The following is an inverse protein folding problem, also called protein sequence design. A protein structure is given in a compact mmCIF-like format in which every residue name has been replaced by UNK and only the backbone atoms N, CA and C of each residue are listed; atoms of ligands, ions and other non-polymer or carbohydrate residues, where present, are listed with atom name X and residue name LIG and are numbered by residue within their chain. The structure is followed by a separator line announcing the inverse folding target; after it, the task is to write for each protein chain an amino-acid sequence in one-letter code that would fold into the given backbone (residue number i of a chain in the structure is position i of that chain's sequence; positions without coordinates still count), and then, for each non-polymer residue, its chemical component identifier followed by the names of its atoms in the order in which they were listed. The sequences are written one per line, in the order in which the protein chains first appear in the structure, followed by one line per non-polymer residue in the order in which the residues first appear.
data_IF_359047944545
#
_entry.id   IF_359047944545
#
_cell.length_a   1.000
_cell.length_b   1.000
_cell.length_c   1.000
_cell.angle_alpha   90.00
_cell.angle_beta   90.00
_cell.angle_gamma   90.00
#
_symmetry.space_group_name_H-M   'P 1'
#
loop_
_entity.id
_entity.type
_entity.pdbx_description
1 polymer ?
#
# COMPACT_ATOMS: atom_id res chain seq x y z
N UNK A 1 -4.56 -36.11 13.80
CA UNK A 1 -3.86 -34.97 13.15
C UNK A 1 -4.28 -34.88 12.08
N UNK A 2 -5.27 -34.09 10.87
CA UNK A 2 -5.73 -33.91 9.86
C UNK A 2 -4.86 -33.02 9.25
N UNK A 3 -4.00 -34.28 8.62
CA UNK A 3 -3.67 -34.02 6.94
C UNK A 3 -4.53 -33.17 5.85
N UNK A 4 -4.93 -32.04 5.93
CA UNK A 4 -5.07 -31.15 4.75
C UNK A 4 -4.69 -31.52 3.46
N UNK A 5 -5.42 -31.87 2.31
CA UNK A 5 -4.58 -32.14 1.11
C UNK A 5 -4.01 -30.70 0.90
N UNK A 6 -2.88 -29.98 1.08
CA UNK A 6 -1.95 -28.71 0.94
C UNK A 6 -2.03 -28.34 -0.74
N UNK A 7 -2.90 -28.81 -1.46
CA UNK A 7 -2.86 -28.96 -3.23
C UNK A 7 -4.48 -27.79 -2.83
N UNK A 8 -5.07 -27.93 -2.09
CA UNK A 8 -6.36 -26.94 -2.16
C UNK A 8 -6.18 -25.76 -1.10
N UNK A 9 -4.92 -25.51 -0.59
CA UNK A 9 -4.78 -24.35 0.46
C UNK A 9 -4.91 -23.04 -0.95
N UNK A 10 -5.18 -21.98 -0.86
CA UNK A 10 -5.33 -20.93 -1.29
C UNK A 10 -4.90 -19.53 -0.70
N UNK A 11 -3.85 -18.96 -1.40
CA UNK A 11 -3.27 -17.76 -0.81
C UNK A 11 -2.60 -16.76 -1.73
N UNK A 12 -2.36 -15.48 -1.24
CA UNK A 12 -1.86 -14.79 -2.47
C UNK A 12 -0.19 -14.76 -2.43
N UNK A 13 0.36 -15.40 -1.10
CA UNK A 13 2.47 -15.22 -0.65
C UNK A 13 2.18 -16.54 -1.11
N UNK A 14 3.11 -17.05 -1.86
CA UNK A 14 3.76 -18.68 -2.05
C UNK A 14 5.38 -18.52 -1.79
N UNK A 15 6.08 -19.04 -0.67
CA UNK A 15 7.30 -19.68 -1.40
C UNK A 15 7.61 -20.86 -2.21
N UNK A 16 8.74 -21.46 -2.41
CA UNK A 16 8.89 -22.37 -3.17
C UNK A 16 10.42 -22.20 -3.30
N UNK A 17 10.53 -23.37 -3.64
CA UNK A 17 12.07 -24.01 -3.54
C UNK A 17 12.43 -25.34 -4.43
N UNK A 18 13.14 -24.91 -5.51
CA UNK A 18 13.38 -26.18 -6.95
C UNK A 18 14.78 -26.34 -7.11
N UNK A 19 14.78 -27.44 -6.77
CA UNK A 19 16.55 -28.21 -6.28
C UNK A 19 16.37 -28.74 -7.86
N UNK A 20 17.89 -28.53 -7.94
CA UNK A 20 18.62 -29.42 -9.41
C UNK A 20 17.46 -28.36 -10.95
N UNK A 21 16.93 -27.03 -10.38
CA UNK A 21 16.62 -26.56 -11.61
C UNK A 21 17.06 -26.97 -12.92
N UNK A 22 16.99 -26.64 -13.67
CA UNK A 22 17.17 -26.98 -15.36
C UNK A 22 17.87 -25.36 -15.66
N UNK A 23 18.87 -25.91 -15.76
CA UNK A 23 19.98 -23.93 -16.21
C UNK A 23 19.41 -23.65 -18.01
N UNK A 24 18.79 -24.50 -18.71
CA UNK A 24 18.16 -24.52 -20.02
C UNK A 24 17.08 -23.22 -19.66
N UNK A 25 16.26 -23.44 -18.34
CA UNK A 25 15.09 -22.59 -18.17
C UNK A 25 15.59 -21.28 -17.79
N UNK A 26 14.80 -20.09 -18.71
CA UNK A 26 15.14 -19.21 -17.85
C UNK A 26 13.80 -19.21 -17.36
N UNK A 27 13.98 -18.80 -16.45
CA UNK A 27 12.65 -18.98 -15.34
C UNK A 27 11.74 -17.55 -15.88
N UNK A 28 12.15 -16.91 -16.63
CA UNK A 28 11.20 -15.70 -17.21
C UNK A 28 10.85 -15.90 -18.73
N UNK A 29 10.74 -16.83 -18.62
CA UNK A 29 10.18 -17.53 -20.34
C UNK A 29 8.57 -17.31 -20.34
N UNK A 30 8.36 -18.20 -19.30
CA UNK A 30 6.61 -18.32 -18.90
C UNK A 30 6.26 -17.10 -18.45
N UNK A 31 6.38 -16.17 -18.14
CA UNK A 31 6.19 -14.66 -17.31
C UNK A 31 4.81 -14.36 -18.17
N UNK A 32 4.92 -13.90 -19.64
CA UNK A 32 4.31 -13.19 -20.24
C UNK A 32 2.19 -13.91 -19.71
N UNK A 33 2.59 -15.24 -19.21
CA UNK A 33 1.19 -15.51 -19.48
C UNK A 33 0.69 -15.79 -17.71
N UNK A 34 1.65 -15.65 -16.97
CA UNK A 34 1.53 -15.45 -15.34
C UNK A 34 1.33 -13.34 -14.79
N UNK A 35 2.08 -12.63 -15.50
CA UNK A 35 1.63 -11.58 -15.78
C UNK A 35 0.37 -10.72 -15.34
N UNK A 36 -0.46 -11.19 -15.59
CA UNK A 36 -2.07 -10.67 -15.22
C UNK A 36 -2.33 -10.83 -13.54
N UNK A 37 -1.99 -11.74 -13.20
CA UNK A 37 -1.87 -12.00 -11.71
C UNK A 37 -1.17 -12.26 -10.85
N UNK A 38 -0.13 -12.15 -10.88
CA UNK A 38 0.83 -12.00 -10.71
C UNK A 38 1.57 -10.55 -10.04
N UNK A 39 1.77 -9.86 -9.24
CA UNK A 39 2.12 -8.56 -8.52
C UNK A 39 3.58 -8.46 -8.71
N UNK A 40 4.22 -10.04 -7.29
CA UNK A 40 5.75 -9.68 -7.86
C UNK A 40 6.34 -11.62 -7.30
N UNK A 41 7.47 -11.40 -8.40
CA UNK A 41 8.28 -12.34 -8.57
C UNK A 41 9.58 -12.36 -7.81
N UNK A 42 10.45 -12.86 -7.02
CA UNK A 42 11.83 -12.98 -6.47
C UNK A 42 12.25 -14.19 -6.33
N UNK A 43 13.18 -14.35 -6.75
CA UNK A 43 14.42 -15.58 -6.61
C UNK A 43 15.60 -15.19 -6.42
N UNK A 44 16.23 -15.89 -5.58
CA UNK A 44 17.66 -16.26 -5.32
C UNK A 44 18.22 -17.59 -6.24
N UNK A 45 19.25 -17.43 -6.55
CA UNK A 45 20.00 -18.75 -7.19
C UNK A 45 21.39 -19.12 -6.32
N UNK A 46 20.80 -20.10 -5.38
CA UNK A 46 21.70 -20.91 -4.28
C UNK A 46 22.43 -22.61 -4.41
N UNK A 47 23.49 -22.11 -3.45
CA UNK A 47 24.05 -23.99 -3.95
C UNK A 47 23.74 -24.49 -2.24
N UNK A 48 23.30 -25.47 -2.42
CA UNK A 48 23.41 -26.06 -0.97
C UNK A 48 24.55 -26.27 -0.18
N UNK A 49 25.13 -26.01 0.64
CA UNK A 49 26.22 -25.93 1.02
C UNK A 49 26.64 -27.49 1.65
N UNK A 50 25.71 -28.58 2.30
CA UNK A 50 25.79 -29.73 2.41
C UNK A 50 25.81 -30.96 1.29
N UNK A 51 25.34 -30.55 0.23
CA UNK A 51 24.94 -31.39 -1.02
C UNK A 51 25.92 -30.87 -2.35
N UNK A 52 26.12 -29.30 -2.17
CA UNK A 52 26.49 -28.92 -3.69
C UNK A 52 25.51 -28.93 -4.54
N UNK A 53 24.11 -29.27 -4.43
CA UNK A 53 23.39 -29.24 -5.04
C UNK A 53 22.68 -27.92 -5.49
N UNK A 54 22.27 -27.07 -6.37
CA UNK A 54 22.04 -26.08 -6.98
C UNK A 54 20.36 -25.52 -6.60
N UNK A 55 19.86 -24.85 -6.69
CA UNK A 55 18.49 -24.60 -5.91
C UNK A 55 18.12 -22.85 -6.02
N UNK A 56 16.55 -23.48 -6.93
CA UNK A 56 16.43 -21.63 -6.60
C UNK A 56 15.21 -21.65 -5.37
N UNK A 57 15.34 -20.59 -4.97
CA UNK A 57 14.87 -20.08 -3.32
C UNK A 57 13.58 -18.87 -3.95
N UNK A 58 12.67 -19.41 -3.60
CA UNK A 58 11.77 -17.93 -4.00
C UNK A 58 10.81 -17.60 -3.38
N UNK A 59 9.92 -16.28 -3.63
CA UNK A 59 8.76 -15.89 -3.59
C UNK A 59 8.11 -15.69 -4.41
N UNK A 60 6.86 -15.42 -4.38
CA UNK A 60 6.48 -15.02 -5.44
C UNK A 60 4.42 -14.33 -4.56
N UNK A 61 3.80 -13.28 -5.09
CA UNK A 61 2.81 -12.31 -4.51
C UNK A 61 2.22 -11.99 -5.96
N UNK A 62 0.53 -12.83 -5.90
CA UNK A 62 -0.43 -12.67 -6.56
C UNK A 62 -1.36 -11.21 -6.33
N UNK A 63 -1.97 -10.99 -7.10
CA UNK A 63 -3.35 -9.68 -7.04
C UNK A 63 -4.10 -10.56 -6.47
N UNK A 64 -4.79 -12.10 -6.86
CA UNK A 64 -5.47 -12.26 -6.47
C UNK A 64 -5.17 -13.97 -5.79
N UNK A 65 -5.84 -14.02 -4.90
CA UNK A 65 -5.56 -15.82 -3.81
C UNK A 65 -5.73 -16.62 -5.60
N UNK A 66 -4.77 -17.55 -5.19
CA UNK A 66 -4.32 -19.24 -6.21
C UNK A 66 -4.60 -20.07 -5.54
N UNK A 67 -4.92 -21.10 -5.76
CA UNK A 67 -4.79 -22.37 -5.18
C UNK A 67 -2.72 -22.66 -5.51
N UNK A 68 -2.67 -23.77 -4.30
CA UNK A 68 -1.33 -23.83 -4.33
C UNK A 68 -0.78 -23.84 -6.05
N UNK A 69 0.65 -23.18 -5.97
CA UNK A 69 1.07 -22.94 -7.88
C UNK A 69 2.01 -23.93 -8.01
N UNK A 70 1.87 -25.06 -7.32
CA UNK A 70 3.41 -26.43 -7.80
C UNK A 70 3.13 -26.52 -8.86
N UNK A 71 2.52 -27.01 -9.41
CA UNK A 71 2.57 -27.75 -11.33
C UNK A 71 3.17 -26.55 -11.92
N UNK A 72 2.92 -24.78 -11.95
CA UNK A 72 3.91 -24.13 -12.20
C UNK A 72 5.59 -23.95 -11.57
N UNK A 73 5.91 -24.00 -10.87
CA UNK A 73 7.25 -24.52 -10.46
C UNK A 73 7.61 -25.35 -10.57
N UNK A 74 7.09 -27.01 -11.14
CA UNK A 74 7.28 -27.93 -11.15
C UNK A 74 7.89 -27.99 -12.76
N UNK A 75 7.25 -27.05 -13.58
CA UNK A 75 8.42 -26.35 -14.90
C UNK A 75 9.33 -26.00 -15.05
N UNK A 76 10.13 -25.47 -13.33
CA UNK A 76 11.97 -25.22 -13.70
C UNK A 76 12.39 -26.65 -12.69
N UNK A 77 11.93 -27.78 -12.16
CA UNK A 77 13.23 -28.38 -11.72
C UNK A 77 11.99 -29.27 -11.36
N UNK A 78 12.41 -30.86 -11.53
CA UNK A 78 11.76 -32.33 -11.17
C UNK A 78 10.91 -32.30 -9.50
N UNK A 79 11.54 -31.75 -8.86
CA UNK A 79 11.22 -31.91 -7.40
C UNK A 79 10.94 -29.93 -6.55
N UNK A 80 10.00 -29.41 -7.34
CA UNK A 80 9.63 -27.51 -6.82
C UNK A 80 8.59 -28.56 -5.28
N UNK A 81 9.14 -27.74 -4.73
CA UNK A 81 8.62 -27.56 -3.12
C UNK A 81 7.50 -26.60 -3.06
N UNK A 82 6.40 -25.85 -2.72
CA UNK A 82 5.35 -24.81 -2.80
C UNK A 82 4.64 -25.00 -1.38
N UNK A 83 5.23 -23.85 -0.60
CA UNK A 83 4.03 -23.33 0.50
C UNK A 83 3.15 -21.83 0.66
N UNK A 84 2.58 -22.40 1.53
CA UNK A 84 2.07 -20.30 1.72
C UNK A 84 3.24 -19.65 2.41
N UNK A 85 3.64 -18.63 2.39
CA UNK A 85 4.60 -17.60 2.65
C UNK A 85 3.98 -17.33 4.23
N UNK A 86 4.89 -17.88 5.02
CA UNK A 86 4.98 -16.99 6.05
C UNK A 86 6.25 -15.54 6.65
N UNK A 87 5.47 -14.88 7.07
CA UNK A 87 5.84 -13.33 7.47
C UNK A 87 5.29 -12.20 6.33
N UNK A 88 6.34 -10.83 6.12
CA UNK A 88 6.05 -10.38 5.11
C UNK A 88 6.80 -10.66 3.93
N UNK A 89 6.26 -9.76 3.02
CA UNK A 89 7.26 -9.50 1.94
C UNK A 89 8.47 -9.31 1.66
N UNK A 90 9.07 -8.21 2.78
CA UNK A 90 9.81 -7.83 2.89
C UNK A 90 10.87 -9.08 3.42
N UNK A 91 10.47 -9.51 4.07
CA UNK A 91 11.18 -10.45 4.85
C UNK A 91 11.68 -11.46 4.29
N UNK A 92 10.38 -12.12 3.14
CA UNK A 92 10.63 -13.20 2.24
C UNK A 92 11.75 -12.38 1.08
N UNK A 93 11.90 -11.08 0.28
CA UNK A 93 12.68 -10.99 -0.08
C UNK A 93 14.16 -10.36 0.11
N UNK A 94 14.13 -10.20 1.35
CA UNK A 94 15.81 -10.53 2.24
C UNK A 94 16.05 -11.62 1.81
N UNK A 95 15.77 -13.02 2.31
CA UNK A 95 15.89 -14.08 2.47
C UNK A 95 15.99 -14.59 0.90
N UNK A 96 15.35 -14.51 0.18
CA UNK A 96 16.07 -15.06 -1.05
C UNK A 96 17.05 -14.04 -1.86
N UNK A 97 17.54 -13.14 -1.48
CA UNK A 97 18.56 -11.65 -1.97
C UNK A 97 19.70 -12.34 -0.87
N UNK A 98 19.83 -13.01 0.23
CA UNK A 98 20.95 -13.09 1.07
C UNK A 98 22.29 -13.81 0.26
N UNK A 99 22.29 -14.63 -0.85
CA UNK A 99 23.21 -14.91 -1.40
C UNK A 99 24.16 -14.03 -2.69
N UNK A 100 23.39 -12.98 -3.14
CA UNK A 100 23.75 -12.15 -3.86
C UNK A 100 23.47 -12.25 -5.18
N UNK A 101 23.29 -13.64 -6.05
CA UNK A 101 22.49 -13.77 -7.51
C UNK A 101 20.78 -14.18 -6.92
N UNK A 102 20.14 -12.90 -7.58
CA UNK A 102 19.14 -12.10 -7.20
C UNK A 102 18.39 -11.87 -8.16
N UNK A 103 17.22 -12.29 -8.83
CA UNK A 103 16.52 -11.94 -9.66
C UNK A 103 14.88 -11.25 -8.99
N UNK A 104 14.52 -10.11 -9.67
CA UNK A 104 13.19 -9.90 -8.99
C UNK A 104 12.07 -8.90 -9.85
N UNK A 105 10.62 -9.02 -9.98
CA UNK A 105 9.96 -8.63 -10.84
C UNK A 105 8.75 -8.35 -10.41
N UNK A 106 8.27 -7.10 -11.19
CA UNK A 106 6.97 -6.77 -10.38
C UNK A 106 7.29 -5.48 -9.62
N UNK A 107 6.27 -4.93 -8.15
CA UNK A 107 6.38 -4.34 -7.23
C UNK A 107 6.14 -5.33 -6.10
N UNK A 108 7.16 -4.99 -5.03
CA UNK A 108 7.30 -5.58 -3.66
C UNK A 108 5.58 -5.07 -3.10
N UNK A 109 5.23 -6.05 -2.58
CA UNK A 109 3.89 -5.56 -2.30
C UNK A 109 4.00 -5.24 -0.59
N UNK A 110 4.03 -3.79 -0.09
CA UNK A 110 3.96 -3.07 1.39
C UNK A 110 3.04 -4.22 2.37
N UNK A 111 4.00 -4.27 3.32
CA UNK A 111 3.70 -4.65 4.60
C UNK A 111 2.46 -4.16 5.26
N UNK A 112 1.56 -4.64 5.94
CA UNK A 112 0.33 -4.31 6.67
C UNK A 112 1.07 -3.10 7.74
N UNK A 113 2.27 -3.20 8.27
CA UNK A 113 2.77 -2.31 9.06
C UNK A 113 2.76 -0.88 8.54
N UNK A 114 3.98 -0.73 6.94
CA UNK A 114 4.05 0.25 6.33
C UNK A 114 3.23 1.23 5.67
N UNK A 115 1.56 0.05 5.30
CA UNK A 115 0.11 0.50 4.78
C UNK A 115 -0.15 1.69 6.44
N UNK A 116 -0.29 0.80 7.41
CA UNK A 116 -0.62 1.50 8.74
C UNK A 116 -0.02 2.60 8.91
N UNK A 117 1.14 2.77 9.05
CA UNK A 117 2.15 4.45 9.13
C UNK A 117 1.99 5.57 7.83
N UNK A 118 1.78 4.88 6.61
CA UNK A 118 1.08 5.89 5.81
C UNK A 118 -0.11 6.43 6.24
N UNK A 119 -1.10 5.47 6.21
CA UNK A 119 -2.82 5.93 6.74
C UNK A 119 -2.83 7.11 8.12
N UNK A 120 -2.17 6.78 8.91
CA UNK A 120 -1.60 7.69 10.20
C UNK A 120 -0.95 9.16 9.86
N UNK A 121 -0.04 8.59 8.79
CA UNK A 121 0.78 9.95 8.29
C UNK A 121 -0.51 10.83 7.89
N UNK A 122 -0.89 10.33 6.65
CA UNK A 122 -2.07 10.84 5.69
C UNK A 122 -2.99 12.02 6.38
N UNK A 123 -3.38 11.12 7.45
CA UNK A 123 -4.41 11.32 8.99
C UNK A 123 -3.94 12.81 9.52
N UNK A 124 -3.15 12.47 9.56
CA UNK A 124 -1.85 13.68 10.55
C UNK A 124 -2.04 14.93 9.81
N UNK A 125 -1.62 14.66 8.57
CA UNK A 125 -0.89 16.04 7.58
C UNK A 125 -2.33 16.45 7.14
N UNK A 126 -3.40 15.87 7.00
CA UNK A 126 -5.19 16.58 7.10
C UNK A 126 -5.18 17.15 8.22
N UNK A 127 -4.77 17.07 9.30
CA UNK A 127 -4.86 17.41 10.47
C UNK A 127 -4.57 18.66 10.50
N UNK A 128 -3.22 18.86 10.26
CA UNK A 128 -2.10 20.16 10.39
C UNK A 128 -2.58 20.68 9.08
N UNK A 129 -3.07 20.42 8.13
CA UNK A 129 -3.16 21.09 6.99
C UNK A 129 -4.83 21.88 7.36
N UNK A 130 -5.73 21.38 8.35
CA UNK A 130 -7.14 21.71 8.50
C UNK A 130 -6.66 23.05 9.57
N UNK A 131 -5.76 22.57 10.64
CA UNK A 131 -5.42 23.60 11.78
C UNK A 131 -4.68 24.85 11.22
N UNK A 132 -3.99 24.67 10.16
CA UNK A 132 -3.33 26.18 9.77
C UNK A 132 -4.56 26.60 8.44
N UNK A 133 -5.70 26.14 8.61
CA UNK A 133 -6.11 26.56 7.14
C UNK A 133 -6.36 26.53 5.65
N UNK A 134 -5.28 25.74 5.72
CA UNK A 134 -5.06 25.04 4.37
C UNK A 134 -5.65 24.10 3.63
N UNK A 135 -6.99 23.90 3.48
CA UNK A 135 -8.26 23.41 3.68
C UNK A 135 -8.58 22.27 1.97
N UNK A 136 -7.64 22.93 0.86
CA UNK A 136 -7.26 23.04 -0.41
C UNK A 136 -6.73 21.47 -0.32
N UNK A 137 -5.42 21.28 0.94
CA UNK A 137 -4.91 20.11 1.04
C UNK A 137 -4.91 19.54 1.58
N UNK A 138 -6.29 19.22 2.07
CA UNK A 138 -6.60 18.16 2.51
C UNK A 138 -7.33 17.19 1.66
N UNK A 139 -6.43 15.80 1.65
CA UNK A 139 -7.19 14.69 0.37
C UNK A 139 -8.83 14.76 0.13
N UNK A 140 -8.89 14.55 -1.04
CA UNK A 140 -10.50 14.54 -1.28
C UNK A 140 -11.38 13.79 -0.78
N UNK A 141 -11.02 12.39 -0.54
CA UNK A 141 -11.55 11.57 0.03
C UNK A 141 -12.39 11.65 1.78
N UNK A 142 -11.06 12.26 2.41
CA UNK A 142 -11.17 12.84 3.62
C UNK A 142 -11.68 13.83 3.33
N UNK A 143 -11.67 15.35 2.77
CA UNK A 143 -12.18 16.37 2.96
C UNK A 143 -13.84 16.18 2.80
N UNK A 144 -13.74 15.53 1.93
CA UNK A 144 -15.78 15.23 1.46
C UNK A 144 -16.23 14.57 2.67
N UNK A 145 -15.70 13.67 3.35
CA UNK A 145 -16.26 12.99 4.08
C UNK A 145 -16.49 13.55 5.77
N UNK A 146 -15.12 14.16 5.89
CA UNK A 146 -14.97 14.97 7.61
C UNK A 146 -14.63 16.89 7.00
N UNK A 147 -15.66 17.12 6.40
CA UNK A 147 -15.77 18.76 5.74
C UNK A 147 -15.70 19.42 7.08
N UNK A 148 -17.37 19.04 8.20
CA UNK A 148 -17.17 19.94 8.85
C UNK A 148 -16.09 19.53 10.47
N UNK A 149 -15.75 18.52 10.47
CA UNK A 149 -14.70 18.52 11.08
C UNK A 149 -13.37 19.12 10.88
N UNK A 150 -13.22 18.89 9.87
CA UNK A 150 -11.60 19.65 9.09
C UNK A 150 -12.31 21.21 9.57
N UNK A 151 -13.35 21.80 9.23
CA UNK A 151 -13.58 23.34 9.76
C UNK A 151 -13.63 23.75 10.77
N UNK A 152 -14.07 22.95 11.95
CA UNK A 152 -14.30 22.82 13.49
C UNK A 152 -12.96 23.56 13.94
N UNK A 153 -11.96 21.90 13.37
CA UNK A 153 -10.41 22.75 13.69
C UNK A 153 -10.11 23.43 13.29
N UNK A 154 -9.89 23.76 12.29
CA UNK A 154 -10.02 25.25 11.47
C UNK A 154 -9.92 26.85 12.29
N UNK A 155 -11.70 26.76 12.50
CA UNK A 155 -11.89 27.39 13.84
C UNK A 155 -11.98 27.20 14.94
N UNK A 156 -11.29 26.39 15.55
CA UNK A 156 -10.36 26.20 16.84
C UNK A 156 -9.32 26.66 17.19
N UNK A 157 -8.60 26.61 15.61
CA UNK A 157 -7.20 27.10 15.74
C UNK A 157 -6.91 28.52 15.22
N UNK A 158 -7.97 29.13 14.69
CA UNK A 158 -7.67 30.34 13.98
C UNK A 158 -7.53 31.67 14.88
N UNK A 159 -6.03 32.39 14.39
CA UNK A 159 -6.00 33.35 15.00
C UNK A 159 -7.14 34.42 15.57
N UNK A 160 -6.92 34.90 16.77
CA UNK A 160 -8.24 36.12 17.56
C UNK A 160 -7.95 37.09 16.08
N UNK A 161 -9.27 37.20 16.29
CA UNK A 161 -9.85 38.49 15.37
C UNK A 161 -8.84 39.51 15.54
N UNK A 162 -8.39 40.04 14.67
CA UNK A 162 -7.57 41.40 14.65
C UNK A 162 -8.20 42.35 15.38
N UNK A 163 -8.08 43.56 16.46
CA UNK A 163 -8.32 43.99 17.31
C UNK A 163 -8.15 45.33 15.96
N UNK A 164 -9.81 45.94 15.87
CA UNK A 164 -10.04 47.14 15.05
C UNK A 164 -8.89 48.06 16.04
N UNK A 165 -8.11 48.53 15.74
CA UNK A 165 -6.92 49.55 16.29
C UNK A 165 -7.90 50.74 15.99
N UNK A 166 -8.93 51.21 16.16
CA UNK A 166 -9.36 52.69 15.46
C UNK A 166 -10.63 53.25 16.19
N UNK A 167 -11.39 54.73 15.75
CA UNK A 167 -12.74 54.31 16.12
C UNK A 167 -13.65 53.66 15.26
N UNK A 168 -14.74 52.90 16.01
CA UNK A 168 -15.55 51.88 15.35
C UNK A 168 -16.52 52.54 14.71
N UNK A 169 -16.32 52.53 13.62
CA UNK A 169 -17.39 53.31 12.50
C UNK A 169 -19.06 52.20 12.13
N UNK A 170 -19.85 52.81 13.43
CA UNK A 170 -21.15 51.46 13.36
C UNK A 170 -21.60 51.91 12.52
N UNK A 171 -22.24 51.69 11.50
CA UNK A 171 -23.37 52.28 10.61
C UNK A 171 -24.57 51.39 10.84
N UNK A 172 -25.71 52.25 11.53
CA UNK A 172 -26.86 51.26 11.89
C UNK A 172 -27.73 51.71 10.37
N UNK A 173 -28.18 50.57 9.72
CA UNK A 173 -29.23 50.58 8.41
C UNK A 173 -30.09 50.41 8.71
N UNK A 174 -31.29 51.62 9.05
CA UNK A 174 -32.95 51.50 9.53
C UNK A 174 -33.94 51.78 7.95
N UNK A 175 -34.66 50.96 8.24
CA UNK A 175 -35.94 50.96 6.93
C UNK A 175 -36.88 49.77 7.25
N UNK A 176 -37.92 49.80 6.48
CA UNK A 176 -38.96 48.85 6.69
C UNK A 176 -38.40 47.23 5.57
N UNK A 177 -38.99 46.68 5.92
CA UNK A 177 -39.10 45.01 5.41
C UNK A 177 -38.60 45.00 3.89
N UNK A 178 -37.97 44.59 3.04
CA UNK A 178 -38.02 44.54 1.68
C UNK A 178 -37.10 45.92 1.18
N UNK A 179 -36.60 47.11 2.02
CA UNK A 179 -36.13 48.22 1.24
C UNK A 179 -34.70 48.01 0.53
N UNK A 180 -33.99 46.51 0.91
CA UNK A 180 -32.95 46.65 0.43
C UNK A 180 -31.92 46.65 1.28
N UNK A 181 -31.76 46.82 2.31
CA UNK A 181 -30.99 47.31 3.55
C UNK A 181 -29.51 46.29 3.36
N UNK A 182 -29.98 44.75 3.11
CA UNK A 182 -28.51 43.92 3.36
C UNK A 182 -28.19 43.92 1.79
N UNK A 183 -29.02 44.42 0.70
CA UNK A 183 -28.56 44.23 -0.28
C UNK A 183 -27.28 45.55 -0.76
N UNK A 184 -27.54 46.49 0.27
CA UNK A 184 -26.91 47.64 0.53
C UNK A 184 -25.40 47.21 0.95
N UNK A 185 -25.36 46.47 2.29
CA UNK A 185 -24.21 45.95 3.31
C UNK A 185 -23.76 45.02 2.61
N UNK A 186 -23.59 44.29 1.56
CA UNK A 186 -22.87 43.61 0.99
C UNK A 186 -22.49 43.99 -0.64
N UNK A 187 -22.66 44.78 -0.51
CA UNK A 187 -21.53 45.87 -2.02
C UNK A 187 -20.62 46.51 -1.11
#
# INVERSE_FOLDING_TARGET
MRGGDRREEKARAWVFTVPNYFASVDPLAPLPALQANMKYLCYGREICPDTGTPHLQGYVYYVNTVRNPHAFFSTFGPHAHVERAVGTAEENQEYCSKEGDFTEYGVLPASQKAKGEAEKKRWRDAFLAAREGRMGDIPDDLHTRYYSTYKKIRQDHAPPAAHLDGPLQHLWIVGESGSGKSSWAFR
#
